data_IF_375669661711
#
_entry.id   IF_375669661711
#
_cell.length_a   1.000
_cell.length_b   1.000
_cell.length_c   1.000
_cell.angle_alpha   90.00
_cell.angle_beta   90.00
_cell.angle_gamma   90.00
#
_symmetry.space_group_name_H-M   'P 1'
#
loop_
_entity.id
_entity.type
_entity.pdbx_description
1 polymer ?
#
# COMPACT_ATOMS: atom_id res chain seq x y z
N UNK A 1 -16.87 -13.04 -16.38
CA UNK A 1 -16.78 -13.91 -17.98
C UNK A 1 -15.94 -12.41 -18.94
N UNK A 2 -15.16 -12.88 -19.73
CA UNK A 2 -14.42 -12.12 -20.44
C UNK A 2 -14.88 -12.46 -21.72
N UNK A 3 -14.63 -11.62 -23.24
CA UNK A 3 -14.23 -11.72 -24.58
C UNK A 3 -13.54 -11.10 -25.21
N UNK A 4 -12.78 -11.72 -25.94
CA UNK A 4 -11.86 -11.46 -27.10
C UNK A 4 -12.73 -10.54 -27.90
N UNK A 5 -12.71 -9.22 -28.53
CA UNK A 5 -13.53 -8.46 -29.32
C UNK A 5 -12.70 -7.47 -30.58
N UNK A 6 -12.07 -7.81 -31.16
CA UNK A 6 -11.79 -6.62 -32.44
C UNK A 6 -10.04 -6.42 -31.44
N UNK A 7 -9.27 -6.97 -30.71
CA UNK A 7 -8.07 -6.85 -30.61
C UNK A 7 -7.90 -6.40 -29.02
N UNK A 8 -9.04 -6.46 -28.43
CA UNK A 8 -9.09 -6.10 -27.04
C UNK A 8 -9.70 -7.18 -26.04
N UNK A 9 -9.66 -6.92 -24.83
CA UNK A 9 -10.54 -8.16 -23.85
C UNK A 9 -11.97 -7.02 -23.64
N UNK A 10 -12.77 -7.78 -23.32
CA UNK A 10 -14.08 -7.19 -22.88
C UNK A 10 -14.81 -7.59 -21.83
N UNK A 11 -14.61 -7.37 -20.16
CA UNK A 11 -15.12 -8.05 -19.12
C UNK A 11 -16.13 -7.99 -18.61
N UNK A 12 -16.59 -8.36 -17.84
CA UNK A 12 -18.06 -7.82 -16.94
C UNK A 12 -17.52 -7.70 -15.39
N UNK A 13 -17.43 -6.65 -14.94
CA UNK A 13 -17.52 -6.19 -13.60
C UNK A 13 -18.15 -5.66 -13.05
N UNK A 14 -17.89 -6.15 -11.74
CA UNK A 14 -19.18 -5.86 -10.44
C UNK A 14 -18.25 -5.22 -9.88
N UNK A 15 -19.38 -3.75 -9.23
CA UNK A 15 -18.96 -2.70 -8.39
C UNK A 15 -19.09 -3.78 -6.68
N UNK A 16 -17.14 -3.41 -6.25
CA UNK A 16 -17.52 -3.84 -5.02
C UNK A 16 -18.12 -2.48 -3.54
N UNK A 17 -18.95 -3.15 -2.71
CA UNK A 17 -19.27 -1.81 -1.76
C UNK A 17 -17.68 -1.71 -1.18
N UNK A 18 -17.94 -0.42 -1.14
CA UNK A 18 -17.14 0.13 0.15
C UNK A 18 -16.92 -0.19 1.31
N UNK A 19 -15.90 -0.90 1.79
CA UNK A 19 -15.78 -1.27 3.43
C UNK A 19 -15.28 -0.05 3.78
N UNK A 20 -16.04 0.41 4.93
CA UNK A 20 -15.19 1.82 5.61
C UNK A 20 -14.77 0.91 7.08
N UNK A 21 -13.84 0.65 7.19
CA UNK A 21 -13.30 0.57 9.04
C UNK A 21 -13.44 1.95 9.28
N UNK A 22 -14.14 1.62 10.46
CA UNK A 22 -14.34 3.19 11.33
C UNK A 22 -13.84 2.61 12.58
N UNK A 23 -13.00 2.74 13.25
CA UNK A 23 -12.37 2.33 14.87
C UNK A 23 -10.99 2.77 14.77
N UNK A 24 -11.23 3.14 16.21
CA UNK A 24 -9.69 3.19 17.38
C UNK A 24 -8.35 2.46 16.06
N UNK A 25 -8.82 1.13 15.87
CA UNK A 25 -7.90 0.11 15.63
C UNK A 25 -7.11 0.99 14.43
N UNK A 26 -7.90 1.40 13.29
CA UNK A 26 -7.75 1.78 11.92
C UNK A 26 -7.02 2.97 12.17
N UNK A 27 -7.26 3.99 12.85
CA UNK A 27 -5.91 5.16 13.33
C UNK A 27 -5.09 5.10 13.97
N UNK A 28 -4.57 4.20 15.02
CA UNK A 28 -3.86 3.43 15.42
C UNK A 28 -2.65 2.95 14.47
N UNK A 29 -3.47 2.00 13.43
CA UNK A 29 -2.47 1.11 12.01
C UNK A 29 -2.14 2.52 11.14
N UNK A 30 -2.98 3.27 11.00
CA UNK A 30 -2.57 4.04 10.20
C UNK A 30 -0.87 5.55 10.62
N UNK A 31 -1.40 5.52 11.99
CA UNK A 31 -0.24 5.84 12.53
C UNK A 31 1.08 5.66 12.40
N UNK A 32 1.03 3.92 12.30
CA UNK A 32 1.98 3.27 12.65
C UNK A 32 2.56 2.85 11.09
N UNK A 33 1.73 2.68 10.72
CA UNK A 33 2.02 2.68 8.87
C UNK A 33 2.99 3.87 8.54
N UNK A 34 2.07 4.82 8.42
CA UNK A 34 2.96 6.19 8.19
C UNK A 34 4.53 6.22 8.45
N UNK A 35 4.69 6.27 9.91
CA UNK A 35 6.06 6.09 10.88
C UNK A 35 6.80 4.76 9.88
N UNK A 36 6.24 4.07 9.96
CA UNK A 36 7.74 2.73 8.92
C UNK A 36 7.25 3.49 8.17
N UNK A 37 6.81 3.97 6.78
CA UNK A 37 6.70 4.11 5.98
C UNK A 37 7.73 5.80 5.78
N UNK A 38 8.05 6.52 6.65
CA UNK A 38 8.93 7.49 6.83
C UNK A 38 10.39 7.29 6.84
N UNK A 39 10.18 6.27 7.72
CA UNK A 39 12.04 5.15 8.09
C UNK A 39 12.22 4.39 6.86
N UNK A 40 11.44 3.31 5.85
CA UNK A 40 11.75 3.22 5.15
C UNK A 40 12.04 3.88 3.42
N UNK A 41 11.37 5.19 3.59
CA UNK A 41 11.78 6.84 2.21
C UNK A 41 12.96 6.70 2.80
N UNK A 42 13.36 7.04 4.13
CA UNK A 42 14.29 7.42 4.45
C UNK A 42 15.99 6.82 4.18
N UNK A 43 14.98 4.97 4.52
CA UNK A 43 17.06 4.29 4.42
C UNK A 43 16.68 4.04 2.90
N UNK A 44 15.87 4.24 2.07
CA UNK A 44 15.85 3.51 0.80
C UNK A 44 16.56 5.09 -0.24
N UNK A 45 17.01 5.60 0.91
CA UNK A 45 17.95 7.26 0.19
C UNK A 45 16.82 7.86 -1.16
N UNK A 46 15.74 8.26 -1.35
CA UNK A 46 15.17 8.36 -2.64
C UNK A 46 15.34 10.07 -2.43
N UNK A 47 15.81 10.29 -3.32
CA UNK A 47 15.78 11.62 -3.95
C UNK A 47 14.34 12.47 -3.57
N UNK A 48 13.07 12.07 -3.90
CA UNK A 48 12.10 12.80 -3.55
C UNK A 48 11.17 12.22 -2.13
N UNK A 49 12.09 12.87 -0.93
CA UNK A 49 11.62 12.29 0.26
C UNK A 49 10.64 13.37 0.68
N UNK A 50 10.64 14.40 0.73
CA UNK A 50 9.53 15.33 1.03
C UNK A 50 8.47 15.23 0.59
N UNK A 51 8.32 15.14 -1.24
CA UNK A 51 7.28 14.29 -1.54
C UNK A 51 6.38 13.04 -1.27
N UNK A 52 7.45 12.14 -0.76
CA UNK A 52 6.67 11.15 -0.53
C UNK A 52 5.91 11.19 1.03
N UNK A 53 6.60 11.78 1.74
CA UNK A 53 5.90 12.31 3.16
C UNK A 53 4.58 12.69 3.02
N UNK A 54 5.31 13.92 2.09
CA UNK A 54 3.43 14.67 1.76
C UNK A 54 2.44 13.99 1.18
N UNK A 55 3.07 13.24 0.10
CA UNK A 55 1.70 12.18 -0.30
C UNK A 55 0.51 11.27 0.86
N UNK A 56 1.58 10.60 1.60
CA UNK A 56 0.92 9.93 3.03
C UNK A 56 0.20 10.54 4.20
N UNK A 57 0.01 12.13 3.90
CA UNK A 57 -0.50 12.93 4.96
C UNK A 57 -1.96 12.82 4.54
N UNK A 58 -2.83 11.98 4.73
CA UNK A 58 -4.53 11.63 3.85
C UNK A 58 -5.04 11.54 5.07
N UNK A 59 -6.66 11.38 5.81
CA UNK A 59 -7.16 10.95 6.40
C UNK A 59 -8.11 10.16 6.10
N UNK A 60 -7.69 9.20 5.40
CA UNK A 60 -8.61 8.25 4.40
C UNK A 60 -7.50 6.69 4.36
N UNK A 61 -8.10 6.19 4.99
CA UNK A 61 -7.43 4.62 5.08
C UNK A 61 -6.87 3.73 3.84
N UNK A 62 -7.96 4.11 2.87
CA UNK A 62 -7.78 3.08 1.49
C UNK A 62 -6.90 3.80 1.05
N UNK A 63 -6.68 5.30 0.72
CA UNK A 63 -6.13 6.44 0.23
C UNK A 63 -4.19 6.06 0.29
N UNK A 64 -4.38 6.06 1.97
CA UNK A 64 -3.05 6.27 2.31
C UNK A 64 -2.33 5.23 2.08
N UNK A 65 -3.23 3.57 1.90
CA UNK A 65 -2.66 2.34 1.67
C UNK A 65 -2.22 2.04 0.10
N UNK A 66 -3.15 2.42 -0.66
CA UNK A 66 -2.81 2.54 -2.17
C UNK A 66 -1.55 3.61 -2.45
N UNK A 67 -1.41 4.79 -1.34
CA UNK A 67 -0.31 5.47 -1.73
C UNK A 67 0.69 4.90 -1.20
N UNK A 68 1.18 4.38 -0.35
CA UNK A 68 2.17 3.46 -0.28
C UNK A 68 2.57 2.29 -1.13
N UNK A 69 1.25 1.93 -1.05
CA UNK A 69 1.67 0.30 -2.18
C UNK A 69 2.38 0.86 -3.45
N UNK A 70 1.84 1.84 -4.25
CA UNK A 70 1.89 2.66 -5.66
C UNK A 70 4.17 2.59 -5.30
N UNK A 71 4.39 2.68 -4.26
CA UNK A 71 5.33 3.49 -3.96
C UNK A 71 6.94 2.52 -3.43
N UNK A 72 5.64 1.11 -3.09
CA UNK A 72 6.86 0.03 -2.48
C UNK A 72 7.30 -0.99 -3.79
N UNK A 73 8.30 -1.57 -3.67
CA UNK A 73 9.39 -2.32 -4.40
C UNK A 73 8.59 -3.33 -4.28
N UNK A 74 7.79 -3.92 -4.42
CA UNK A 74 7.54 -5.33 -4.07
C UNK A 74 7.50 -6.11 -5.71
N UNK A 75 7.23 -7.15 -5.35
CA UNK A 75 7.00 -8.41 -6.59
C UNK A 75 5.10 -8.49 -6.94
N UNK A 76 5.01 -8.27 -8.48
CA UNK A 76 3.23 -8.01 -9.21
C UNK A 76 2.40 -8.84 -8.12
N UNK A 77 2.80 -10.39 -7.32
CA UNK A 77 2.08 -11.18 -6.55
C UNK A 77 1.90 -10.59 -5.64
N UNK A 78 2.53 -9.44 -4.95
CA UNK A 78 2.30 -9.09 -3.45
C UNK A 78 1.67 -7.98 -4.10
N UNK A 79 1.87 -7.05 -5.05
CA UNK A 79 0.55 -6.13 -5.39
C UNK A 79 -0.83 -6.21 -5.67
N UNK A 80 -0.59 -7.97 -5.89
CA UNK A 80 -1.77 -8.25 -6.76
C UNK A 80 -2.39 -8.87 -5.07
N UNK A 81 -1.83 -9.46 -4.52
CA UNK A 81 -2.63 -9.37 -3.09
C UNK A 81 -3.07 -8.64 -2.18
N UNK A 82 -2.33 -7.49 -2.03
CA UNK A 82 -3.09 -6.30 -1.85
C UNK A 82 -4.37 -5.41 -2.44
N UNK A 83 -3.85 -5.68 -3.45
CA UNK A 83 -5.01 -5.18 -4.24
C UNK A 83 -6.47 -6.10 -3.96
N UNK A 84 -6.27 -7.46 -3.99
CA UNK A 84 -7.71 -8.35 -3.59
C UNK A 84 -7.57 -8.10 -2.19
N UNK A 85 -7.51 -7.36 -0.80
CA UNK A 85 -7.54 -6.87 0.23
C UNK A 85 -8.37 -5.85 -0.08
N UNK A 86 -9.80 -6.24 0.50
CA UNK A 86 -11.13 -5.68 0.20
C UNK A 86 -11.22 -4.24 1.68
N UNK A 87 -10.81 -4.85 2.49
CA UNK A 87 -10.84 -4.13 3.77
C UNK A 87 -9.65 -3.35 4.04
N UNK A 88 -9.54 -1.76 4.36
CA UNK A 88 -8.23 -1.08 4.51
C UNK A 88 -7.73 -1.22 5.62
N UNK A 89 -8.01 -1.82 6.85
CA UNK A 89 -7.21 -2.21 7.67
C UNK A 89 -6.30 -3.23 7.41
N UNK A 90 -7.06 -4.37 6.79
CA UNK A 90 -6.42 -5.90 6.61
C UNK A 90 -5.37 -4.87 5.17
N UNK A 91 -5.47 -4.27 4.68
CA UNK A 91 -4.43 -3.95 3.28
C UNK A 91 -3.56 -3.24 4.10
N UNK A 92 -3.71 -2.05 5.26
CA UNK A 92 -3.08 -1.77 5.80
C UNK A 92 -2.06 -2.39 7.04
N UNK A 93 -2.57 -3.17 7.45
CA UNK A 93 -1.69 -4.41 8.28
C UNK A 93 -0.65 -5.00 7.33
N UNK A 94 -1.02 -5.83 5.98
CA UNK A 94 -0.13 -6.25 5.58
C UNK A 94 0.84 -5.13 4.61
N UNK A 95 0.69 -3.78 4.39
CA UNK A 95 1.94 -3.34 4.30
C UNK A 95 2.95 -2.71 5.42
N UNK A 96 2.18 -2.99 6.40
CA UNK A 96 3.04 -3.00 7.99
C UNK A 96 3.92 -4.13 7.64
N UNK A 97 3.13 -4.82 7.68
CA UNK A 97 4.22 -6.07 7.48
C UNK A 97 5.56 -6.10 6.37
N UNK A 98 4.97 -5.36 5.38
CA UNK A 98 5.81 -5.72 4.19
C UNK A 98 7.10 -4.74 4.72
N UNK A 99 6.55 -3.51 4.66
CA UNK A 99 7.50 -2.24 5.21
C UNK A 99 8.68 -2.73 6.63
N UNK A 100 8.17 -3.71 7.63
CA UNK A 100 9.10 -4.35 8.07
C UNK A 100 10.15 -4.83 7.59
N UNK A 101 10.03 -5.96 6.93
CA UNK A 101 10.44 -6.68 5.70
C UNK A 101 11.68 -5.64 5.02
N UNK A 102 11.04 -5.03 4.29
CA UNK A 102 11.91 -3.90 3.41
C UNK A 102 13.22 -3.26 4.32
N UNK A 103 12.68 -2.43 5.74
CA UNK A 103 13.34 -2.08 6.28
C UNK A 103 14.19 -2.61 6.56
N UNK A 104 14.36 -4.00 7.41
CA UNK A 104 15.23 -4.66 7.70
C UNK A 104 16.33 -5.28 6.70
N UNK A 105 15.95 -5.36 5.33
CA UNK A 105 17.11 -5.88 4.44
C UNK A 105 17.62 -4.47 3.93
N UNK A 106 16.82 -3.36 3.61
CA UNK A 106 17.99 -2.14 3.47
C UNK A 106 19.09 -1.72 4.76
N UNK A 107 18.40 -1.85 6.02
CA UNK A 107 19.96 -1.98 7.39
C UNK A 107 20.71 -3.23 7.19
N UNK A 108 20.53 -4.14 6.69
CA UNK A 108 21.64 -5.12 6.44
C UNK A 108 22.39 -4.66 5.39
N UNK A 109 21.86 -4.52 3.73
CA UNK A 109 22.63 -4.31 2.98
C UNK A 109 23.77 -2.95 2.87
N UNK A 110 23.28 -2.13 4.10
CA UNK A 110 23.58 -0.99 4.99
C UNK A 110 25.33 -1.43 5.48
N UNK A 111 25.23 -2.27 6.39
CA UNK A 111 26.40 -2.72 6.88
C UNK A 111 27.38 -3.83 5.96
#
# INVERSE_FOLDING_TARGET
EWKEDKGFYRVVAKLLPKQDDAGDDVESTMSRVVTQFEQYVKLSNNLHYDAMIAAVRVDDASKLADTIAAHLVVDVEEKQNLLELISPLERLVRIGSLLEVEVDKLQVDRR
#
